data_IF_922977298336
#
_entry.id   IF_922977298336
#
_cell.length_a   1.000
_cell.length_b   1.000
_cell.length_c   1.000
_cell.angle_alpha   90.00
_cell.angle_beta   90.00
_cell.angle_gamma   90.00
#
_symmetry.space_group_name_H-M   'P 1'
#
loop_
_entity.id
_entity.type
_entity.pdbx_description
1 polymer ?
#
# COMPACT_ATOMS: atom_id res chain seq x y z
N UNK A 1 -41.07 -21.54 7.90
CA UNK A 1 -39.59 -21.96 7.79
C UNK A 1 -38.50 -21.54 7.41
N UNK A 2 -38.89 -20.62 6.34
CA UNK A 2 -37.74 -19.90 5.00
C UNK A 2 -37.17 -18.85 5.32
N UNK A 3 -37.17 -17.55 6.06
CA UNK A 3 -36.93 -16.56 6.10
C UNK A 3 -35.85 -16.58 7.50
N UNK A 4 -35.16 -17.47 7.72
CA UNK A 4 -33.83 -18.03 8.90
C UNK A 4 -33.14 -18.23 7.67
N UNK A 5 -33.15 -18.48 6.55
CA UNK A 5 -32.02 -19.22 5.97
C UNK A 5 -31.70 -18.53 4.51
N UNK A 6 -32.33 -17.16 4.42
CA UNK A 6 -32.21 -15.80 3.39
C UNK A 6 -31.13 -14.82 4.50
N UNK A 7 -31.33 -14.81 5.40
CA UNK A 7 -30.52 -13.73 6.44
C UNK A 7 -29.17 -14.37 6.85
N UNK A 8 -29.14 -15.82 7.10
CA UNK A 8 -28.03 -16.42 7.05
C UNK A 8 -26.83 -16.51 5.93
N UNK A 9 -27.34 -16.66 4.76
CA UNK A 9 -27.20 -16.59 3.48
C UNK A 9 -26.38 -15.38 3.07
N UNK A 10 -26.97 -14.45 3.33
CA UNK A 10 -26.49 -12.85 3.05
C UNK A 10 -25.57 -12.48 4.28
N UNK A 11 -25.71 -12.96 5.28
CA UNK A 11 -24.75 -12.90 6.34
C UNK A 11 -23.33 -13.38 5.88
N UNK A 12 -23.59 -14.41 5.51
CA UNK A 12 -22.33 -15.42 4.84
C UNK A 12 -21.54 -14.90 3.52
N UNK A 13 -22.99 -14.33 2.83
CA UNK A 13 -21.89 -13.78 1.34
C UNK A 13 -21.15 -12.49 2.15
N UNK A 14 -22.26 -11.76 2.86
CA UNK A 14 -21.50 -10.48 3.35
C UNK A 14 -20.09 -10.53 4.01
N UNK A 15 -19.81 -11.22 5.19
CA UNK A 15 -18.42 -11.87 5.43
C UNK A 15 -17.81 -12.10 4.31
N UNK A 16 -17.95 -13.03 3.40
CA UNK A 16 -16.68 -13.11 2.30
C UNK A 16 -16.18 -11.43 1.51
N UNK A 17 -17.21 -10.74 1.28
CA UNK A 17 -16.77 -9.53 0.82
C UNK A 17 -15.97 -8.88 1.89
N UNK A 18 -16.15 -8.42 2.66
CA UNK A 18 -15.53 -8.38 3.68
C UNK A 18 -14.44 -8.87 3.93
N UNK A 19 -13.89 -9.81 3.89
CA UNK A 19 -12.58 -10.54 4.23
C UNK A 19 -12.05 -10.61 2.60
N UNK A 20 -12.29 -10.43 1.71
CA UNK A 20 -11.68 -10.11 0.24
C UNK A 20 -11.32 -8.71 0.06
N UNK A 21 -11.81 -7.59 0.61
CA UNK A 21 -10.85 -6.35 0.64
C UNK A 21 -10.17 -5.88 1.72
N UNK A 22 -10.52 -6.18 2.69
CA UNK A 22 -9.52 -6.75 3.59
C UNK A 22 -8.19 -7.23 3.37
N UNK A 23 -8.15 -8.65 3.10
CA UNK A 23 -6.51 -8.96 2.23
C UNK A 23 -6.45 -8.07 1.35
N UNK A 24 -7.06 -7.61 0.18
CA UNK A 24 -6.23 -6.26 -0.71
C UNK A 24 -5.87 -4.95 0.16
N UNK A 25 -6.79 -4.84 0.71
CA UNK A 25 -5.66 -3.50 1.14
C UNK A 25 -4.22 -3.87 2.26
N UNK A 26 -4.44 -5.20 2.77
CA UNK A 26 -3.25 -6.02 3.30
C UNK A 26 -2.00 -6.09 2.24
N UNK A 27 -2.15 -6.49 1.42
CA UNK A 27 -1.63 -6.94 0.19
C UNK A 27 -1.31 -5.83 -0.40
N UNK A 28 -1.81 -4.71 -0.42
CA UNK A 28 -1.23 -3.42 -0.77
C UNK A 28 -0.35 -2.29 -0.05
N UNK A 29 -0.24 -2.87 1.01
CA UNK A 29 0.40 -2.29 2.66
C UNK A 29 1.32 -3.28 2.16
N UNK A 30 1.56 -4.07 2.01
CA UNK A 30 2.75 -5.37 2.21
C UNK A 30 3.64 -4.82 0.66
N UNK A 31 2.77 -4.53 -0.56
CA UNK A 31 3.91 -4.14 -1.72
C UNK A 31 4.45 -2.68 -1.67
N UNK A 32 3.21 -1.67 -0.71
CA UNK A 32 4.18 -0.59 -0.68
C UNK A 32 4.87 -0.38 0.52
N UNK A 33 5.52 -1.19 1.28
CA UNK A 33 6.07 -1.63 2.19
C UNK A 33 7.53 -2.15 1.70
N UNK A 34 7.31 -2.98 0.58
CA UNK A 34 8.35 -3.87 0.15
C UNK A 34 9.01 -2.60 -1.10
N UNK A 35 8.65 -1.72 -1.58
CA UNK A 35 8.85 -1.04 -2.65
C UNK A 35 9.53 0.31 -1.99
N UNK A 36 9.12 0.85 0.03
CA UNK A 36 9.54 1.22 0.49
C UNK A 36 11.11 0.86 0.87
N UNK A 37 10.98 -0.66 0.79
CA UNK A 37 12.45 -1.36 1.25
C UNK A 37 13.60 -1.05 -0.20
N UNK A 38 12.73 -0.91 -0.93
CA UNK A 38 13.80 -1.30 -2.36
C UNK A 38 14.18 0.57 -2.55
N UNK A 39 13.29 1.26 -2.46
CA UNK A 39 13.51 2.31 -2.81
C UNK A 39 14.55 3.11 -1.75
N UNK A 40 14.98 2.19 -0.25
CA UNK A 40 16.10 2.62 0.47
C UNK A 40 17.03 1.90 0.45
N UNK A 41 17.10 0.89 -0.90
CA UNK A 41 17.95 0.20 -1.15
C UNK A 41 18.73 1.20 -1.91
N UNK A 42 17.84 1.37 -2.93
CA UNK A 42 18.43 2.34 -4.02
C UNK A 42 18.66 3.57 -3.64
N UNK A 43 18.28 4.38 -2.94
CA UNK A 43 19.18 5.32 -1.98
C UNK A 43 20.73 5.16 -1.34
N UNK A 44 20.53 3.97 -1.24
CA UNK A 44 22.01 3.66 -0.71
C UNK A 44 23.11 3.59 -1.28
N UNK A 45 22.34 2.94 -2.50
CA UNK A 45 23.56 2.54 -4.07
C UNK A 45 23.82 3.82 -4.74
N UNK A 46 23.08 4.83 -4.73
CA UNK A 46 23.07 6.33 -5.16
C UNK A 46 24.81 7.14 -4.35
N UNK A 47 24.06 6.96 -2.93
CA UNK A 47 25.26 7.66 -1.93
C UNK A 47 26.23 7.00 -2.15
N UNK A 48 26.25 5.34 -2.39
CA UNK A 48 27.68 5.14 -2.81
C UNK A 48 28.56 4.90 -4.41
N UNK A 49 27.79 5.73 -5.29
CA UNK A 49 28.63 6.18 -6.06
C UNK A 49 28.86 7.25 -5.85
N UNK A 50 28.73 8.63 -4.74
CA UNK A 50 29.89 9.64 -4.38
C UNK A 50 29.04 10.59 -5.23
N UNK A 51 27.97 10.56 -5.88
CA UNK A 51 27.62 11.69 -6.77
C UNK A 51 26.03 12.45 -5.65
N UNK A 52 26.66 13.29 -5.23
CA UNK A 52 25.55 14.32 -3.95
C UNK A 52 23.94 14.04 -4.56
N UNK A 53 24.01 14.55 -5.85
CA UNK A 53 23.00 15.46 -6.54
C UNK A 53 22.13 13.89 -6.73
N UNK A 54 22.59 13.00 -7.17
CA UNK A 54 22.26 11.39 -7.29
C UNK A 54 21.50 11.15 -6.11
N UNK A 55 22.28 10.82 -5.10
CA UNK A 55 21.75 10.73 -3.88
C UNK A 55 21.09 11.42 -2.97
N UNK A 56 20.85 12.63 -3.08
CA UNK A 56 19.82 13.65 -2.60
C UNK A 56 18.73 12.88 -3.19
N UNK A 57 18.49 13.09 -4.46
CA UNK A 57 17.26 12.76 -5.24
C UNK A 57 16.40 11.21 -5.15
N UNK A 58 17.81 10.22 -4.93
CA UNK A 58 17.24 9.10 -4.54
C UNK A 58 16.74 9.32 -2.99
N UNK A 59 17.40 9.72 -2.00
CA UNK A 59 17.16 10.29 -0.41
C UNK A 59 15.18 10.54 -0.45
N UNK A 60 15.14 11.79 -1.35
CA UNK A 60 14.02 12.31 -1.40
C UNK A 60 12.69 11.47 -2.15
N UNK A 61 13.11 10.30 -3.42
CA UNK A 61 11.79 9.17 -3.67
C UNK A 61 11.68 8.79 -2.26
N UNK A 62 13.49 7.84 -1.90
CA UNK A 62 12.71 6.67 -0.96
C UNK A 62 11.71 7.27 0.35
N UNK A 63 11.79 8.47 0.56
CA UNK A 63 11.46 9.24 1.78
C UNK A 63 9.94 9.25 1.53
N UNK A 64 9.49 9.64 -0.26
CA UNK A 64 8.25 9.68 -0.73
C UNK A 64 7.45 8.23 -0.66
N UNK A 65 8.36 7.40 -0.93
CA UNK A 65 7.85 6.01 -0.70
C UNK A 65 7.56 5.31 0.22
N UNK A 66 8.59 5.33 1.60
CA UNK A 66 7.88 5.43 2.58
C UNK A 66 6.64 6.14 3.26
N UNK A 67 6.46 7.39 2.56
CA UNK A 67 4.89 7.97 3.49
C UNK A 67 3.79 7.39 2.67
N UNK A 68 4.09 7.07 1.48
CA UNK A 68 3.49 6.58 0.58
C UNK A 68 3.03 4.72 1.30
N UNK A 69 4.17 3.98 2.31
CA UNK A 69 3.94 2.98 2.64
C UNK A 69 3.31 2.86 4.05
N UNK A 70 3.63 4.22 4.65
CA UNK A 70 2.75 4.68 5.75
C UNK A 70 0.95 5.04 5.63
N UNK A 71 1.00 5.13 4.56
CA UNK A 71 -1.00 5.77 4.15
C UNK A 71 -0.89 4.81 3.73
N UNK A 72 -0.28 3.59 2.60
CA UNK A 72 -1.11 1.96 2.25
C UNK A 72 -1.58 1.30 3.82
N UNK A 73 -0.41 1.49 4.75
CA UNK A 73 -1.07 0.76 6.29
C UNK A 73 -1.63 1.09 6.90
N UNK A 74 -2.41 2.90 6.64
CA UNK A 74 -3.46 3.39 7.57
C UNK A 74 -4.30 2.84 6.61
N UNK A 75 -4.58 3.24 5.57
CA UNK A 75 -5.80 2.85 4.55
C UNK A 75 -5.95 1.27 4.94
N UNK A 76 -5.14 0.24 5.16
CA UNK A 76 -5.55 -1.09 5.64
C UNK A 76 -6.03 -1.43 6.68
N UNK A 77 -5.71 -0.95 7.80
CA UNK A 77 -6.10 -0.97 8.89
C UNK A 77 -7.65 -0.15 9.02
N UNK A 78 -7.98 0.80 7.95
CA UNK A 78 -9.15 1.68 7.61
C UNK A 78 -9.80 0.78 7.31
N UNK A 79 -9.92 0.07 6.34
CA UNK A 79 -10.46 -0.91 5.46
C UNK A 79 -10.53 -2.20 6.08
N UNK A 80 -9.80 -2.78 8.06
CA UNK A 80 -9.75 -3.68 8.67
C UNK A 80 -10.46 -3.00 10.05
N UNK A 81 -10.69 -1.76 10.02
CA UNK A 81 -11.89 -1.40 11.07
C UNK A 81 -13.37 -1.26 10.40
N UNK A 82 -13.72 -0.90 9.03
CA UNK A 82 -15.07 -0.62 8.58
C UNK A 82 -15.96 -1.34 9.07
N UNK A 83 -17.03 -0.73 9.18
CA UNK A 83 -18.25 -1.20 9.93
C UNK A 83 -19.31 -2.10 8.85
N UNK A 84 -19.09 -1.17 7.83
CA UNK A 84 -19.41 -1.15 6.29
C UNK A 84 -18.51 -1.69 5.39
N UNK A 85 -19.36 -2.43 4.03
CA UNK A 85 -18.79 -2.62 2.75
C UNK A 85 -18.46 -1.35 2.02
N UNK A 86 -18.62 -0.52 1.86
CA UNK A 86 -18.55 0.50 1.11
C UNK A 86 -17.21 1.66 1.86
N UNK A 87 -17.24 1.53 3.14
CA UNK A 87 -16.57 2.18 3.42
C UNK A 87 -14.69 1.27 3.59
N UNK A 88 -14.83 0.22 3.37
CA UNK A 88 -13.70 -0.76 3.49
C UNK A 88 -13.38 -1.26 2.34
N UNK A 89 -14.09 -0.74 1.19
CA UNK A 89 -13.88 -0.89 -0.44
C UNK A 89 -13.08 0.48 -0.74
N UNK A 90 -13.37 1.71 -0.15
CA UNK A 90 -12.37 2.44 -0.62
C UNK A 90 -11.62 2.93 0.41
N UNK A 91 -11.38 2.51 1.32
CA UNK A 91 -10.28 2.21 1.95
C UNK A 91 -8.82 1.59 1.26
N UNK A 92 -9.40 -0.08 1.00
CA UNK A 92 -9.02 -0.88 -0.31
C UNK A 92 -8.28 -0.22 -1.30
N UNK A 93 -9.15 0.64 -1.68
CA UNK A 93 -8.54 1.34 -3.03
C UNK A 93 -7.40 3.06 -2.40
N UNK A 94 -8.10 3.09 -1.29
CA UNK A 94 -6.71 3.91 -1.18
C UNK A 94 -5.30 3.12 -0.94
N UNK A 95 -5.26 2.27 -0.20
CA UNK A 95 -4.44 1.40 0.22
C UNK A 95 -3.68 0.89 -1.36
N UNK A 96 -4.64 0.59 -2.31
CA UNK A 96 -3.76 0.50 -3.88
C UNK A 96 -3.66 1.59 -4.24
N UNK A 97 -3.46 2.57 -3.93
CA UNK A 97 -3.88 4.22 -4.26
C UNK A 97 -1.88 4.67 -3.98
N UNK A 98 -1.86 4.38 -2.83
CA UNK A 98 -0.66 4.18 -1.62
C UNK A 98 0.46 3.68 -2.30
N UNK A 99 -0.04 2.19 -2.21
CA UNK A 99 1.07 1.26 -3.26
C UNK A 99 1.63 1.56 -4.45
N UNK A 100 0.74 2.19 -5.49
CA UNK A 100 1.67 2.45 -6.57
C UNK A 100 2.29 3.70 -6.71
N UNK A 101 1.66 4.98 -5.36
CA UNK A 101 2.22 6.00 -5.20
C UNK A 101 3.79 5.53 -4.69
N UNK A 102 3.83 4.44 -4.26
CA UNK A 102 5.01 3.62 -3.00
C UNK A 102 5.63 3.31 -4.15
N UNK A 103 5.64 2.62 -5.58
CA UNK A 103 5.75 2.03 -6.54
C UNK A 103 6.90 3.42 -7.45
N UNK A 104 5.97 3.87 -7.49
CA UNK A 104 6.68 5.31 -8.75
C UNK A 104 7.80 6.15 -8.23
N UNK A 105 7.61 6.14 -6.50
CA UNK A 105 8.67 6.62 -5.98
C UNK A 105 9.46 5.76 -5.92
N UNK A 106 10.07 4.47 -5.75
CA UNK A 106 10.63 3.67 -6.04
C UNK A 106 11.47 3.36 -6.90
N UNK A 107 10.81 3.61 -8.45
CA UNK A 107 11.20 3.95 -9.59
C UNK A 107 11.84 4.92 -9.72
N UNK A 108 11.66 5.86 -9.18
CA UNK A 108 12.23 7.63 -9.04
C UNK A 108 13.97 7.22 -8.43
N UNK A 109 13.50 6.37 -6.93
CA UNK A 109 14.41 6.51 -6.28
C UNK A 109 16.08 5.65 -7.28
N UNK A 110 15.44 4.25 -7.48
CA UNK A 110 16.30 3.26 -8.87
C UNK A 110 17.00 4.46 -9.69
N UNK A 111 15.74 5.44 -10.49
CA UNK A 111 16.40 5.99 -12.09
C UNK A 111 17.43 7.11 -11.44
N UNK A 112 17.33 7.39 -9.86
CA UNK A 112 18.26 8.56 -9.09
C UNK A 112 19.41 7.68 -9.29
N UNK A 113 19.68 6.32 -8.88
CA UNK A 113 20.64 5.55 -8.37
C UNK A 113 21.71 4.78 -9.49
N UNK A 114 21.14 4.87 -11.05
CA UNK A 114 21.29 4.55 -11.70
C UNK A 114 22.38 6.13 -12.79
N UNK A 115 22.01 7.15 -12.14
CA UNK A 115 22.81 8.27 -12.59
C UNK A 115 24.07 8.59 -12.19
#
# INVERSE_FOLDING_TARGET
MTMNKALLALALGFALAACSNQQQAADSAAEAADASAEAATAAADAAATGDAAAADAATASADAAAASADAAATAADAAASATDAGAADAAADAAEQAADAAEQAKEGAEEAAKK
#
